data_IF_267383525611
#
_entry.id   IF_267383525611
#
_cell.length_a   1.000
_cell.length_b   1.000
_cell.length_c   1.000
_cell.angle_alpha   90.00
_cell.angle_beta   90.00
_cell.angle_gamma   90.00
#
_symmetry.space_group_name_H-M   'P 1'
#
loop_
_entity.id
_entity.type
_entity.pdbx_description
1 polymer ?
#
# COMPACT_ATOMS: atom_id res chain seq x y z
N UNK A 1 -2.20 14.36 -1.76
CA UNK A 1 -0.68 14.29 -1.56
C UNK A 1 -0.31 15.77 -1.18
N UNK A 2 0.89 15.62 -0.25
CA UNK A 2 1.18 16.57 0.82
C UNK A 2 2.43 17.44 -0.25
N UNK A 3 3.48 16.36 -0.27
CA UNK A 3 4.34 16.85 -1.28
C UNK A 3 5.10 15.48 -2.08
N UNK A 4 5.35 16.43 -3.41
CA UNK A 4 6.01 15.22 -4.99
C UNK A 4 5.18 14.16 -5.49
N UNK A 5 5.68 13.09 -5.68
CA UNK A 5 4.33 12.32 -6.55
C UNK A 5 4.51 11.10 -6.30
N UNK A 6 2.95 10.04 -6.51
CA UNK A 6 3.17 8.80 -6.06
C UNK A 6 2.78 8.45 -7.60
N UNK A 7 3.19 6.94 -7.60
CA UNK A 7 2.32 5.94 -8.88
C UNK A 7 1.65 5.45 -7.81
N UNK A 8 0.23 5.01 -8.41
CA UNK A 8 -0.91 4.45 -8.23
C UNK A 8 -0.69 3.71 -9.38
N UNK A 9 -0.91 2.09 -8.89
CA UNK A 9 -1.04 1.04 -9.68
C UNK A 9 -2.26 0.11 -9.07
N UNK A 10 -3.40 0.28 -9.70
CA UNK A 10 -4.74 -0.61 -9.80
C UNK A 10 -4.58 -2.16 -10.05
N UNK A 11 -4.84 -2.89 -9.25
CA UNK A 11 -4.79 -4.41 -9.86
C UNK A 11 -6.40 -4.86 -9.10
N UNK A 12 -6.74 -6.09 -9.97
CA UNK A 12 -7.89 -6.82 -9.88
C UNK A 12 -7.33 -7.69 -8.78
N UNK A 13 -8.89 -8.09 -8.35
CA UNK A 13 -8.40 -9.33 -7.55
C UNK A 13 -7.91 -10.59 -7.93
N UNK A 14 -7.44 -11.16 -7.25
CA UNK A 14 -6.47 -12.53 -7.52
C UNK A 14 -7.70 -13.52 -7.59
N UNK A 15 -7.81 -14.46 -8.84
CA UNK A 15 -8.97 -15.17 -8.97
C UNK A 15 -8.26 -16.70 -7.65
N UNK A 16 -8.89 -17.64 -7.47
CA UNK A 16 -8.14 -19.21 -6.55
C UNK A 16 -7.46 -19.71 -7.03
N UNK A 17 -6.85 -19.33 -8.28
CA UNK A 17 -5.57 -20.07 -9.05
C UNK A 17 -4.54 -19.30 -8.58
N UNK A 18 -3.19 -19.75 -8.95
CA UNK A 18 -1.94 -19.59 -9.05
C UNK A 18 -1.29 -18.35 -9.83
N UNK A 19 -2.18 -17.29 -10.00
CA UNK A 19 -1.72 -16.83 -11.68
C UNK A 19 -1.26 -14.99 -11.14
N UNK A 20 -0.29 -14.78 -12.24
CA UNK A 20 0.02 -13.13 -12.23
C UNK A 20 -1.24 -12.15 -12.09
N UNK A 21 -1.46 -11.35 -10.77
CA UNK A 21 -2.12 -10.42 -10.63
C UNK A 21 -2.46 -9.67 -11.91
N UNK A 22 -3.61 -9.31 -12.25
CA UNK A 22 -4.03 -8.25 -13.45
C UNK A 22 -3.52 -7.06 -13.30
N UNK A 23 -2.91 -5.87 -13.78
CA UNK A 23 -3.02 -5.17 -13.75
C UNK A 23 -4.28 -3.89 -14.18
N UNK A 24 -5.13 -3.12 -13.58
CA UNK A 24 -6.12 -2.34 -14.34
C UNK A 24 -5.93 -1.53 -14.88
N UNK A 25 -4.73 -0.46 -14.18
CA UNK A 25 -4.81 0.96 -14.63
C UNK A 25 -3.56 1.43 -13.67
N UNK A 26 -2.63 2.65 -14.50
CA UNK A 26 -1.92 3.46 -13.30
C UNK A 26 -1.77 4.87 -13.39
N UNK A 27 -1.89 5.63 -12.58
CA UNK A 27 -1.81 6.86 -12.56
C UNK A 27 -0.93 7.64 -11.48
N UNK A 28 0.04 9.11 -12.06
CA UNK A 28 0.98 9.19 -11.23
C UNK A 28 -0.17 10.41 -10.46
N UNK A 29 -0.45 10.06 -9.24
CA UNK A 29 -0.75 11.29 -8.07
C UNK A 29 0.27 12.73 -8.13
N UNK A 30 0.03 13.67 -8.88
CA UNK A 30 0.40 14.64 -8.02
C UNK A 30 0.32 15.30 -6.94
N UNK A 31 0.90 16.50 -6.45
CA UNK A 31 0.60 17.35 -5.57
C UNK A 31 -1.09 18.39 -5.28
N UNK A 32 -1.59 17.79 -3.85
CA UNK A 32 -2.75 18.34 -3.73
C UNK A 32 -3.85 17.33 -4.47
N UNK A 33 -3.34 16.87 -5.39
CA UNK A 33 -3.99 15.58 -5.65
C UNK A 33 -4.86 14.63 -4.36
N UNK A 34 -5.97 14.25 -4.61
CA UNK A 34 -6.94 12.96 -3.51
C UNK A 34 -7.03 11.99 -4.52
N UNK A 35 -7.00 10.58 -4.08
CA UNK A 35 -7.03 9.22 -4.80
C UNK A 35 -8.09 8.77 -3.51
N UNK A 36 -9.04 8.11 -4.30
CA UNK A 36 -10.11 7.22 -3.04
C UNK A 36 -9.88 6.07 -3.32
N UNK A 37 -9.96 4.75 -2.68
CA UNK A 37 -9.68 2.87 -2.70
C UNK A 37 -10.38 2.64 -1.39
N UNK A 38 -11.32 1.47 -2.12
CA UNK A 38 -11.92 0.50 -1.09
C UNK A 38 -11.97 -0.90 -1.70
N UNK A 39 -12.00 -1.71 -1.24
CA UNK A 39 -12.04 -3.31 -2.07
C UNK A 39 -12.90 -3.87 -2.67
N UNK A 40 -14.29 -2.97 -3.12
CA UNK A 40 -14.86 -3.25 -3.99
C UNK A 40 -14.08 -2.30 -5.77
N UNK A 41 -13.11 -1.49 -5.20
CA UNK A 41 -12.75 -0.68 -6.63
C UNK A 41 -11.63 -1.57 -7.16
N UNK A 42 -10.70 -2.36 -6.31
CA UNK A 42 -9.53 -3.38 -5.85
C UNK A 42 -8.66 -3.40 -5.08
N UNK A 43 -7.68 -3.85 -5.87
CA UNK A 43 -5.92 -3.82 -4.73
C UNK A 43 -5.38 -2.39 -5.68
N UNK A 44 -4.13 -2.18 -4.78
CA UNK A 44 -3.28 -1.09 -5.24
C UNK A 44 -1.65 -1.15 -4.78
N UNK A 45 -1.08 -0.64 -5.99
CA UNK A 45 0.12 -0.68 -5.28
C UNK A 45 0.34 0.90 -5.13
N UNK A 46 0.75 1.44 -4.34
CA UNK A 46 1.72 2.99 -4.10
C UNK A 46 3.49 2.57 -4.16
N UNK A 47 3.67 3.97 -5.03
CA UNK A 47 5.41 3.95 -4.86
C UNK A 47 5.74 4.98 -5.26
N UNK A 48 6.87 5.44 -4.64
CA UNK A 48 7.70 6.87 -5.02
C UNK A 48 8.28 6.40 -6.17
N UNK A 49 7.90 6.99 -7.61
CA UNK A 49 9.20 6.70 -8.52
C UNK A 49 10.20 7.32 -8.77
N UNK A 50 10.30 8.51 -8.19
CA UNK A 50 11.54 9.57 -7.56
C UNK A 50 12.46 8.90 -7.42
N UNK A 51 13.87 8.63 -8.02
CA UNK A 51 15.09 8.10 -7.07
C UNK A 51 15.79 9.52 -6.65
N UNK A 52 15.70 10.54 -6.67
CA UNK A 52 16.51 11.88 -6.02
C UNK A 52 15.25 12.49 -4.88
N UNK A 53 14.02 12.48 -4.88
CA UNK A 53 13.14 13.34 -4.05
C UNK A 53 11.82 12.54 -3.35
N UNK A 54 12.10 12.86 -1.93
CA UNK A 54 10.60 12.10 -1.52
C UNK A 54 9.55 12.71 -1.35
N UNK A 55 8.33 11.67 -1.47
CA UNK A 55 7.35 11.87 -1.27
C UNK A 55 6.44 11.70 -0.11
N UNK A 56 5.57 12.84 -0.10
CA UNK A 56 4.57 12.61 1.26
C UNK A 56 3.15 12.25 1.10
N UNK A 57 2.15 11.74 1.46
CA UNK A 57 0.87 11.27 1.43
C UNK A 57 0.20 11.65 2.37
N UNK A 58 -1.18 12.04 2.44
CA UNK A 58 -2.04 12.33 3.81
C UNK A 58 -3.03 10.68 3.27
N UNK A 59 -3.27 9.88 4.38
CA UNK A 59 -3.75 8.94 4.70
C UNK A 59 -5.35 9.12 5.40
N UNK A 60 -6.70 8.88 5.01
CA UNK A 60 -7.28 8.45 6.25
C UNK A 60 -8.19 6.82 5.69
N UNK A 61 -8.37 6.66 6.83
CA UNK A 61 -9.16 4.99 6.94
C UNK A 61 -10.06 5.59 7.48
N UNK A 62 -11.39 4.68 7.02
CA UNK A 62 -12.79 4.55 8.07
C UNK A 62 -13.71 3.44 7.40
N UNK A 63 -13.81 2.30 8.52
CA UNK A 63 -12.93 2.97 9.53
C UNK A 63 -11.84 2.39 10.11
N UNK A 64 -11.28 2.72 11.14
CA UNK A 64 -9.56 2.29 11.29
C UNK A 64 -9.63 0.80 11.42
N UNK A 65 -8.72 0.50 10.75
CA UNK A 65 -7.92 -0.70 10.56
C UNK A 65 -6.35 -0.46 11.19
N UNK A 66 -5.69 -1.91 11.54
CA UNK A 66 -4.23 -2.31 12.00
C UNK A 66 -3.93 -3.65 10.89
N UNK A 67 -4.78 -4.20 10.43
CA UNK A 67 -4.39 -4.90 9.50
C UNK A 67 -4.70 -5.59 8.21
N UNK A 68 -4.03 -5.27 7.21
CA UNK A 68 -4.24 -5.52 5.55
C UNK A 68 -3.73 -7.28 4.83
N UNK A 69 -3.81 -7.31 4.05
CA UNK A 69 -3.41 -8.20 3.13
C UNK A 69 -2.29 -7.96 1.92
N UNK A 70 -1.60 -8.03 1.98
CA UNK A 70 -0.27 -8.23 1.09
C UNK A 70 -0.56 -8.91 0.01
N UNK A 71 -0.49 -8.90 -1.57
CA UNK A 71 -0.32 -9.79 -2.12
C UNK A 71 0.81 -9.85 -3.00
N UNK A 72 1.57 -11.07 -3.25
CA UNK A 72 2.50 -11.50 -4.09
C UNK A 72 2.13 -11.34 -5.84
N UNK A 73 2.68 -10.12 -6.16
CA UNK A 73 2.11 -9.67 -7.63
C UNK A 73 2.13 -11.15 -8.62
N UNK A 74 3.19 -11.95 -8.86
CA UNK A 74 3.16 -13.26 -9.47
C UNK A 74 2.16 -14.21 -8.89
N UNK A 75 1.91 -14.81 -8.05
CA UNK A 75 1.10 -15.88 -7.91
C UNK A 75 -0.21 -15.47 -7.01
N UNK A 76 -0.15 -14.16 -6.95
CA UNK A 76 -2.21 -13.41 -6.00
C UNK A 76 -1.79 -14.45 -4.66
N UNK A 77 -1.22 -15.06 -4.57
CA UNK A 77 -0.78 -15.20 -3.16
C UNK A 77 -0.91 -13.98 -1.77
N UNK A 78 -1.76 -14.15 -0.81
CA UNK A 78 -2.51 -13.45 0.19
C UNK A 78 -1.15 -13.68 1.51
N UNK A 79 -0.88 -12.49 2.10
CA UNK A 79 -0.22 -12.71 3.60
C UNK A 79 -1.15 -11.65 4.25
N UNK A 80 -1.44 -11.86 5.51
CA UNK A 80 -1.62 -11.29 6.84
C UNK A 80 -0.80 -10.02 7.41
N UNK A 81 -0.89 -8.83 7.10
CA UNK A 81 0.11 -8.32 7.62
C UNK A 81 -0.60 -7.01 8.53
N UNK A 82 -0.14 -7.07 9.97
CA UNK A 82 -0.52 -6.50 11.21
C UNK A 82 0.54 -4.84 10.78
N UNK A 83 -0.23 -3.61 10.36
CA UNK A 83 0.34 -2.42 10.04
C UNK A 83 0.75 -1.81 11.82
N UNK A 84 1.83 -1.32 11.62
CA UNK A 84 2.61 -0.54 13.19
C UNK A 84 2.76 1.26 12.05
N UNK A 85 2.70 1.83 13.73
CA UNK A 85 2.81 3.40 13.43
C UNK A 85 4.23 3.41 13.56
N UNK A 86 5.22 4.47 12.49
CA UNK A 86 6.33 4.84 13.20
C UNK A 86 6.73 5.71 13.92
N UNK A 87 5.42 6.80 14.03
CA UNK A 87 5.35 7.82 15.04
C UNK A 87 3.53 8.10 15.68
N UNK A 88 3.38 8.24 16.61
CA UNK A 88 1.60 8.73 17.23
C UNK A 88 2.04 10.75 17.39
N UNK A 89 0.80 11.62 16.98
CA UNK A 89 0.93 12.88 17.22
C UNK A 89 2.32 13.45 17.08
N UNK A 90 3.27 13.17 16.70
CA UNK A 90 4.51 13.70 16.41
C UNK A 90 5.81 13.29 17.35
N UNK A 91 5.26 12.05 17.79
CA UNK A 91 6.49 11.49 19.16
C UNK A 91 6.49 9.68 18.42
N UNK A 92 7.90 9.61 18.05
CA UNK A 92 8.30 8.19 17.46
C UNK A 92 7.91 7.58 18.65
N UNK A 93 7.73 6.24 17.81
CA UNK A 93 7.08 5.02 18.57
C UNK A 93 8.30 4.25 18.94
N UNK A 94 7.86 3.14 19.90
CA UNK A 94 9.15 1.99 19.73
C UNK A 94 9.18 1.07 18.85
N UNK A 95 10.26 0.80 18.62
CA UNK A 95 10.61 -0.17 17.45
C UNK A 95 9.86 -1.75 18.52
N UNK A 96 9.18 -2.34 18.14
CA UNK A 96 8.54 -3.22 18.10
C UNK A 96 8.76 -4.31 16.98
N UNK A 97 9.79 -5.22 16.67
CA UNK A 97 10.08 -6.27 15.96
C UNK A 97 8.69 -7.70 16.44
N UNK A 98 7.82 -7.29 14.93
CA UNK A 98 7.27 -8.70 14.60
C UNK A 98 8.41 -9.30 13.67
N UNK A 99 8.34 -10.61 14.04
CA UNK A 99 9.54 -11.45 13.11
C UNK A 99 8.62 -11.33 11.55
N UNK A 100 9.12 -10.86 10.59
CA UNK A 100 9.08 -11.24 9.33
C UNK A 100 9.08 -12.91 9.10
N UNK A 101 8.08 -14.19 9.08
CA UNK A 101 8.37 -14.96 8.20
C UNK A 101 8.88 -14.97 6.75
N UNK A 102 10.17 -14.40 6.15
CA UNK A 102 10.04 -15.09 5.03
C UNK A 102 10.32 -15.86 4.93
N UNK A 103 9.63 -16.26 3.74
CA UNK A 103 9.70 -18.34 3.13
C UNK A 103 10.75 -17.88 2.51
N UNK A 104 11.97 -18.28 1.94
CA UNK A 104 12.24 -19.42 1.29
C UNK A 104 11.81 -20.38 0.86
#
# INVERSE_FOLDING_TARGET
MLQGNLKETLFAWPDKKSNEMIKKSERILRENQCAYINDSIGLHRVENISHTEPAVSLHLYSPPFDTCQTFDQRTGYKNKVTMTFHSKFGIRTPFATSGSLENN
#
